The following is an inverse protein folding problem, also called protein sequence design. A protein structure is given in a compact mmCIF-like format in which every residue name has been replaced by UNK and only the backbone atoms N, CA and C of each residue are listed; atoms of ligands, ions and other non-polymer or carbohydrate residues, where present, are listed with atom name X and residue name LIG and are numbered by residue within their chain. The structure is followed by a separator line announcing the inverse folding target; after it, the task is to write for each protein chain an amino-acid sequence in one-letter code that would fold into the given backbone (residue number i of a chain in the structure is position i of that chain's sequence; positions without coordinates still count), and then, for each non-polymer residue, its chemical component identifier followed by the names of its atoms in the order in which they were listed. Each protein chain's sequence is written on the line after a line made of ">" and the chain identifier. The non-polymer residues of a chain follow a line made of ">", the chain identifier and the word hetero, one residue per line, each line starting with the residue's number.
data_IF_608122514918
#
_entry.id   IF_608122514918
#
_cell.length_a   1.000
_cell.length_b   1.000
_cell.length_c   1.000
_cell.angle_alpha   90.00
_cell.angle_beta   90.00
_cell.angle_gamma   90.00
#
_symmetry.space_group_name_H-M   'P 1'
#
loop_
_entity.id
_entity.type
_entity.pdbx_description
1 polymer ?
#
# COMPACT_ATOMS: atom_id res chain seq x y z
N UNK A 1 -26.84 16.51 -75.56
CA UNK A 1 -26.77 15.28 -74.73
C UNK A 1 -25.27 15.61 -74.43
N UNK A 2 -24.47 15.48 -73.79
CA UNK A 2 -24.80 15.17 -72.33
C UNK A 2 -23.95 16.08 -71.16
N UNK A 3 -24.83 16.81 -69.59
CA UNK A 3 -24.16 17.82 -69.33
C UNK A 3 -24.23 17.25 -68.26
N UNK A 4 -22.91 17.21 -67.20
CA UNK A 4 -22.80 16.99 -66.07
C UNK A 4 -23.10 17.88 -64.95
N UNK A 5 -23.94 17.50 -64.09
CA UNK A 5 -23.73 17.96 -62.93
C UNK A 5 -22.62 18.67 -62.05
N UNK A 6 -22.31 20.33 -61.34
CA UNK A 6 -21.38 20.41 -60.56
C UNK A 6 -22.36 20.56 -59.19
N UNK A 7 -21.39 19.45 -58.11
CA UNK A 7 -21.81 19.17 -56.74
C UNK A 7 -21.21 20.50 -56.20
N UNK A 8 -22.39 21.00 -55.26
CA UNK A 8 -21.84 22.40 -54.43
C UNK A 8 -21.61 21.84 -53.03
N UNK A 9 -20.47 21.85 -52.64
CA UNK A 9 -19.85 21.60 -50.99
C UNK A 9 -20.53 22.37 -50.30
N UNK A 10 -21.32 21.92 -49.42
CA UNK A 10 -21.39 22.62 -47.56
C UNK A 10 -20.48 22.72 -47.05
N UNK A 11 -19.94 24.16 -46.95
CA UNK A 11 -19.00 24.50 -45.60
C UNK A 11 -19.85 24.44 -45.06
N UNK A 12 -19.51 23.75 -43.95
CA UNK A 12 -19.95 23.86 -42.00
C UNK A 12 -19.33 24.73 -41.24
N UNK A 13 -19.20 25.67 -41.25
CA UNK A 13 -18.52 26.95 -40.22
C UNK A 13 -18.90 26.94 -38.80
N UNK A 14 -18.13 25.66 -37.71
CA UNK A 14 -18.85 25.29 -37.00
C UNK A 14 -18.10 26.95 -35.67
N UNK A 15 -19.01 27.55 -35.48
CA UNK A 15 -18.55 29.34 -34.56
C UNK A 15 -17.73 27.93 -33.28
N UNK A 16 -16.60 28.52 -32.53
CA UNK A 16 -16.53 27.61 -31.50
C UNK A 16 -16.56 28.88 -30.57
N UNK A 17 -17.56 28.30 -30.08
CA UNK A 17 -17.80 29.79 -28.39
C UNK A 17 -16.79 29.58 -27.38
N UNK A 18 -16.03 30.53 -27.32
CA UNK A 18 -15.02 30.62 -26.24
C UNK A 18 -15.42 30.29 -24.63
N UNK A 19 -14.89 29.47 -23.92
CA UNK A 19 -15.51 29.01 -22.55
C UNK A 19 -15.60 30.63 -21.59
N UNK A 20 -16.82 30.33 -21.04
CA UNK A 20 -16.76 31.92 -19.93
C UNK A 20 -16.14 31.67 -19.02
N UNK A 21 -15.17 32.61 -18.40
CA UNK A 21 -14.35 32.78 -17.40
C UNK A 21 -15.14 32.43 -16.17
N UNK A 22 -14.83 31.76 -14.64
CA UNK A 22 -15.50 31.35 -14.18
C UNK A 22 -15.24 32.39 -12.73
N UNK A 23 -15.71 33.13 -12.17
CA UNK A 23 -14.81 33.93 -11.42
C UNK A 23 -14.54 33.36 -9.99
N UNK A 24 -13.34 33.27 -9.47
CA UNK A 24 -12.66 32.86 -8.61
C UNK A 24 -13.24 33.62 -7.32
N UNK A 25 -14.35 33.05 -6.55
CA UNK A 25 -14.41 33.24 -5.58
C UNK A 25 -13.34 33.10 -4.27
N UNK A 26 -12.35 33.56 -3.74
CA UNK A 26 -11.56 33.60 -2.74
C UNK A 26 -12.50 33.53 -1.25
N UNK A 27 -12.49 32.25 -0.76
CA UNK A 27 -13.20 31.99 0.46
C UNK A 27 -11.82 31.83 1.69
N UNK A 28 -12.40 32.73 2.83
CA UNK A 28 -11.15 32.97 3.74
C UNK A 28 -11.10 31.10 4.51
N UNK A 29 -9.75 31.37 4.94
CA UNK A 29 -9.47 30.17 5.94
C UNK A 29 -9.85 30.10 7.02
N UNK A 30 -10.85 29.56 7.69
CA UNK A 30 -10.34 28.66 8.86
C UNK A 30 -10.16 27.72 9.26
N UNK A 31 -8.90 27.26 9.93
CA UNK A 31 -8.40 25.92 10.12
C UNK A 31 -9.51 25.33 11.11
N UNK A 32 -9.53 23.91 11.41
CA UNK A 32 -9.11 23.10 12.47
C UNK A 32 -8.31 21.78 12.79
N UNK A 33 -7.83 22.02 14.21
CA UNK A 33 -7.49 20.55 14.82
C UNK A 33 -5.70 19.74 13.97
N UNK A 34 -5.36 19.76 14.77
CA UNK A 34 -3.83 19.02 14.39
C UNK A 34 -4.18 17.57 15.34
N UNK A 35 -4.10 16.74 13.95
CA UNK A 35 -4.39 15.02 14.32
C UNK A 35 -3.22 14.73 14.59
N UNK A 36 -2.70 14.62 15.82
CA UNK A 36 -0.94 14.08 16.32
C UNK A 36 -0.99 12.69 16.21
N UNK A 37 -0.48 12.83 15.27
CA UNK A 37 -0.37 10.98 14.92
C UNK A 37 1.44 11.08 15.89
N UNK A 38 0.47 9.75 16.77
CA UNK A 38 0.88 9.56 17.73
C UNK A 38 2.01 8.45 17.63
N UNK A 39 3.87 8.82 16.93
CA UNK A 39 4.74 7.91 16.48
C UNK A 39 5.14 7.55 17.89
N UNK A 40 4.88 6.52 18.44
CA UNK A 40 5.31 6.01 19.79
C UNK A 40 6.85 5.63 19.95
N UNK A 41 7.77 6.91 19.50
CA UNK A 41 9.17 6.84 19.97
C UNK A 41 9.59 6.64 20.94
N UNK A 42 10.11 5.32 20.76
CA UNK A 42 10.91 4.42 21.64
C UNK A 42 11.64 5.27 23.14
N UNK A 43 10.71 5.63 24.04
CA UNK A 43 11.34 6.30 24.92
C UNK A 43 12.68 6.52 25.74
N UNK A 44 13.75 6.80 25.25
CA UNK A 44 14.78 6.72 26.02
C UNK A 44 15.26 6.98 27.51
N UNK A 45 15.23 5.73 28.30
CA UNK A 45 15.35 5.89 29.13
C UNK A 45 16.60 6.58 29.55
N UNK A 46 16.73 7.40 30.61
CA UNK A 46 18.12 8.46 30.60
C UNK A 46 19.35 7.24 31.46
N UNK A 47 20.34 7.25 30.54
CA UNK A 47 21.68 6.50 31.07
C UNK A 47 21.85 7.17 32.78
N UNK A 48 22.52 5.72 33.47
CA UNK A 48 23.00 6.67 34.68
C UNK A 48 23.86 7.24 34.84
N UNK A 49 24.51 8.32 35.07
CA UNK A 49 25.18 8.89 35.78
C UNK A 49 26.57 8.19 36.26
N UNK A 50 27.38 8.40 35.36
CA UNK A 50 28.89 7.84 35.85
C UNK A 50 29.61 8.38 37.14
N UNK A 51 29.37 8.24 37.72
CA UNK A 51 30.24 8.33 39.28
C UNK A 51 29.79 7.89 40.48
N UNK A 52 30.66 6.64 40.85
CA UNK A 52 31.14 6.45 42.09
C UNK A 52 31.43 5.12 42.37
N UNK A 53 32.69 5.07 43.10
CA UNK A 53 33.57 4.38 43.94
C UNK A 53 33.36 3.24 43.85
N UNK A 54 34.53 2.30 43.21
CA UNK A 54 35.55 1.34 43.99
C UNK A 54 34.88 0.49 45.60
N UNK A 55 34.82 -0.65 45.56
CA UNK A 55 34.76 -1.17 47.01
C UNK A 55 34.54 -2.73 46.43
N UNK A 56 36.00 -3.43 46.70
CA UNK A 56 35.80 -4.90 46.37
C UNK A 56 34.58 -5.82 47.40
N UNK A 57 33.96 -6.30 46.14
CA UNK A 57 33.32 -7.72 46.68
C UNK A 57 33.16 -8.36 45.95
N UNK A 58 32.92 -10.00 45.74
CA UNK A 58 32.79 -10.57 45.01
C UNK A 58 31.49 -11.24 44.37
N UNK A 59 31.28 -10.04 43.64
CA UNK A 59 30.05 -10.11 42.98
C UNK A 59 29.80 -11.44 42.43
N UNK A 60 28.83 -12.32 42.46
CA UNK A 60 28.37 -13.32 42.11
C UNK A 60 27.90 -12.67 40.73
N UNK A 61 28.06 -13.24 39.73
CA UNK A 61 27.36 -13.02 37.98
C UNK A 61 25.86 -12.82 38.43
N UNK A 62 25.10 -12.33 39.25
CA UNK A 62 23.34 -12.46 38.55
C UNK A 62 23.61 -12.52 37.01
N UNK A 63 22.85 -13.47 36.73
CA UNK A 63 22.80 -13.74 35.39
C UNK A 63 21.41 -12.50 34.96
N UNK A 64 21.95 -11.80 34.08
CA UNK A 64 20.69 -10.83 33.90
C UNK A 64 19.41 -11.31 33.52
N UNK A 65 18.49 -11.51 34.05
CA UNK A 65 16.89 -11.79 33.46
C UNK A 65 16.82 -10.97 31.76
N UNK A 66 17.55 -11.15 30.77
CA UNK A 66 17.08 -10.34 29.38
C UNK A 66 17.43 -11.37 28.68
N UNK A 67 16.81 -12.37 29.01
CA UNK A 67 16.77 -13.22 27.88
C UNK A 67 15.28 -14.05 28.53
N UNK A 68 14.23 -13.25 28.69
CA UNK A 68 13.01 -13.95 28.66
C UNK A 68 12.77 -14.17 27.32
N UNK A 69 12.63 -14.66 26.38
CA UNK A 69 11.70 -15.12 25.30
C UNK A 69 10.68 -14.25 25.22
N UNK A 70 10.37 -12.71 24.51
CA UNK A 70 8.70 -12.05 23.77
C UNK A 70 7.81 -13.30 24.13
N UNK A 71 7.52 -13.50 25.14
CA UNK A 71 6.23 -14.47 25.63
C UNK A 71 5.13 -14.04 24.57
N UNK A 72 4.52 -15.00 24.05
CA UNK A 72 2.68 -14.21 23.32
C UNK A 72 2.28 -13.46 24.17
N UNK A 73 2.65 -13.50 25.20
CA UNK A 73 1.65 -13.01 26.31
C UNK A 73 1.46 -11.66 26.64
N UNK A 74 2.09 -10.50 25.83
CA UNK A 74 2.34 -9.22 25.69
C UNK A 74 1.54 -8.70 24.13
N UNK A 75 0.99 -8.88 23.25
CA UNK A 75 0.63 -8.22 22.54
C UNK A 75 -0.75 -8.23 22.82
N UNK A 76 -1.77 -7.29 22.54
CA UNK A 76 -3.06 -7.16 22.74
C UNK A 76 -3.91 -8.29 21.65
N UNK A 77 -4.60 -8.91 22.41
CA UNK A 77 -5.67 -9.64 21.54
C UNK A 77 -6.75 -8.71 20.64
N UNK A 78 -6.84 -9.12 19.86
CA UNK A 78 -7.33 -8.13 19.09
C UNK A 78 -8.33 -8.91 18.17
N UNK A 79 -9.88 -8.60 18.46
CA UNK A 79 -10.55 -9.63 17.98
C UNK A 79 -10.58 -9.58 16.76
N UNK A 80 -11.17 -11.40 16.18
CA UNK A 80 -10.72 -11.16 14.22
C UNK A 80 -11.61 -10.05 13.95
N UNK A 81 -13.24 -9.62 14.75
CA UNK A 81 -13.85 -8.87 13.56
C UNK A 81 -13.56 -7.45 13.99
N UNK A 82 -13.00 -6.99 15.06
CA UNK A 82 -13.06 -5.74 15.22
C UNK A 82 -11.71 -5.56 14.30
N UNK A 83 -10.82 -6.22 14.24
CA UNK A 83 -9.94 -5.97 12.97
C UNK A 83 -9.91 -5.92 11.86
N UNK A 84 -11.31 -6.94 10.92
CA UNK A 84 -11.91 -6.08 10.05
C UNK A 84 -12.68 -5.08 9.95
N UNK A 85 -13.38 -4.93 10.53
CA UNK A 85 -13.93 -3.58 10.55
C UNK A 85 -13.39 -2.38 10.79
N UNK A 86 -12.10 -2.49 11.97
CA UNK A 86 -11.22 -1.37 11.86
C UNK A 86 -10.54 -1.09 10.37
N UNK A 87 -10.05 -2.35 9.86
CA UNK A 87 -9.23 -2.05 8.56
C UNK A 87 -10.24 -1.53 7.47
N UNK A 88 -11.54 -1.77 7.41
CA UNK A 88 -12.06 -1.75 6.59
C UNK A 88 -12.65 0.01 6.18
N UNK A 89 -12.98 0.18 7.68
CA UNK A 89 -12.67 1.46 8.35
C UNK A 89 -11.75 3.02 7.83
N UNK A 90 -10.77 2.24 8.18
CA UNK A 90 -9.22 2.94 7.25
C UNK A 90 -9.17 3.02 6.22
N UNK A 91 -9.51 1.73 5.19
CA UNK A 91 -9.42 1.72 4.16
C UNK A 91 -10.12 2.42 3.08
N UNK A 92 -11.51 2.15 3.73
CA UNK A 92 -12.75 3.30 2.76
C UNK A 92 -12.39 4.88 3.52
N UNK A 93 -11.53 5.04 4.53
CA UNK A 93 -11.23 6.42 4.51
C UNK A 93 -9.76 6.88 3.88
N UNK A 94 -9.45 6.01 3.21
CA UNK A 94 -8.36 6.38 2.54
C UNK A 94 -8.60 6.41 0.93
N UNK A 95 -9.56 5.51 0.81
CA UNK A 95 -10.01 5.62 -0.84
C UNK A 95 -10.97 7.09 -1.10
N UNK A 96 -11.56 7.58 -0.07
CA UNK A 96 -12.57 8.84 -0.15
C UNK A 96 -11.44 9.86 0.04
N UNK A 97 -10.26 9.98 1.13
CA UNK A 97 -9.08 10.65 1.11
C UNK A 97 -8.75 10.99 -0.06
N UNK A 98 -8.60 9.90 -1.18
CA UNK A 98 -7.75 10.00 -2.05
C UNK A 98 -8.57 10.59 -3.28
N UNK A 99 -10.15 10.08 -3.24
CA UNK A 99 -10.70 10.94 -4.28
C UNK A 99 -10.81 12.41 -3.95
N UNK A 100 -10.69 13.00 -2.94
CA UNK A 100 -10.58 14.12 -2.41
C UNK A 100 -9.29 14.55 -3.20
N UNK A 101 -8.09 14.16 -2.62
CA UNK A 101 -6.74 14.51 -2.98
C UNK A 101 -6.86 14.58 -4.44
N UNK A 102 -7.10 13.64 -5.52
CA UNK A 102 -7.47 13.56 -7.10
C UNK A 102 -7.89 14.91 -7.25
N UNK A 103 -9.01 15.49 -6.67
CA UNK A 103 -10.23 16.55 -7.36
C UNK A 103 -10.00 17.80 -6.91
N UNK A 104 -9.29 17.84 -5.92
CA UNK A 104 -8.33 18.96 -4.95
C UNK A 104 -7.28 19.27 -5.33
N UNK A 105 -6.54 18.40 -6.18
CA UNK A 105 -5.05 18.81 -6.59
C UNK A 105 -5.24 18.98 -8.32
N UNK A 106 -6.09 18.00 -9.01
CA UNK A 106 -6.12 17.94 -10.09
C UNK A 106 -4.63 16.75 -10.71
N UNK A 107 -4.43 15.82 -9.94
CA UNK A 107 -3.63 15.02 -9.97
C UNK A 107 -4.07 13.29 -10.22
N UNK A 108 -4.08 12.78 -11.27
CA UNK A 108 -4.21 11.53 -11.01
C UNK A 108 -5.54 11.16 -11.41
N UNK A 109 -6.02 9.71 -11.34
CA UNK A 109 -7.06 9.31 -11.57
C UNK A 109 -7.99 9.05 -9.92
N UNK A 110 -9.21 9.39 -9.73
CA UNK A 110 -10.32 9.07 -8.64
C UNK A 110 -10.69 7.77 -8.83
N UNK A 111 -10.74 7.04 -7.55
CA UNK A 111 -11.30 5.47 -7.39
C UNK A 111 -12.78 5.56 -7.87
N UNK A 112 -13.65 6.36 -7.54
CA UNK A 112 -14.70 6.12 -8.00
C UNK A 112 -15.10 6.34 -9.23
N UNK A 113 -14.36 7.15 -10.40
CA UNK A 113 -14.63 7.01 -11.59
C UNK A 113 -13.83 5.60 -12.28
N UNK A 114 -12.76 5.01 -11.39
CA UNK A 114 -12.26 3.94 -11.76
C UNK A 114 -13.05 3.09 -11.25
N UNK A 115 -13.69 2.53 -10.26
CA UNK A 115 -15.28 2.02 -9.93
C UNK A 115 -16.31 2.11 -10.81
N UNK A 116 -16.27 2.82 -11.08
CA UNK A 116 -17.82 2.85 -12.25
C UNK A 116 -18.13 2.07 -13.42
N UNK A 117 -16.99 1.94 -13.57
CA UNK A 117 -16.81 0.57 -14.80
C UNK A 117 -16.97 -0.80 -14.18
N UNK A 118 -17.50 -1.62 -14.42
CA UNK A 118 -17.16 -3.35 -14.29
C UNK A 118 -16.09 -3.35 -15.05
N UNK A 119 -14.90 -4.08 -14.29
CA UNK A 119 -13.59 -3.93 -14.73
C UNK A 119 -13.55 -5.30 -15.41
N UNK A 120 -14.13 -5.49 -15.95
CA UNK A 120 -14.04 -6.89 -16.67
C UNK A 120 -12.97 -7.04 -17.85
N UNK A 121 -12.43 -5.25 -18.27
CA UNK A 121 -11.28 -5.68 -19.11
C UNK A 121 -9.67 -5.46 -18.36
N UNK A 122 -10.24 -4.95 -16.86
CA UNK A 122 -8.45 -5.13 -16.11
C UNK A 122 -8.57 -6.77 -15.36
N UNK A 123 -9.67 -7.25 -15.42
CA UNK A 123 -9.35 -8.51 -14.90
C UNK A 123 -7.94 -9.50 -15.50
N UNK A 124 -8.27 -9.32 -16.84
CA UNK A 124 -7.03 -10.32 -17.61
C UNK A 124 -5.92 -9.73 -16.95
N UNK A 125 -5.33 -8.64 -16.99
CA UNK A 125 -4.18 -7.99 -16.87
C UNK A 125 -3.71 -8.25 -15.24
N UNK A 126 -4.55 -7.78 -14.79
CA UNK A 126 -4.43 -8.15 -13.02
C UNK A 126 -4.25 -9.84 -12.25
N UNK A 127 -4.59 -10.65 -13.01
CA UNK A 127 -4.42 -11.73 -13.06
C UNK A 127 -3.25 -12.04 -13.56
N UNK A 128 -2.55 -11.70 -14.67
CA UNK A 128 -1.54 -11.71 -15.03
C UNK A 128 -0.46 -10.92 -14.27
N UNK A 129 -0.49 -10.23 -13.80
CA UNK A 129 0.35 -9.43 -12.68
C UNK A 129 0.69 -9.89 -11.37
N UNK A 130 -0.82 -10.54 -11.28
CA UNK A 130 -0.63 -11.53 -9.54
C UNK A 130 0.11 -12.59 -9.37
N UNK A 131 0.53 -13.09 -11.00
CA UNK A 131 1.83 -14.41 -10.91
C UNK A 131 2.58 -14.05 -10.47
N UNK A 132 3.30 -12.88 -10.73
CA UNK A 132 4.90 -12.72 -9.47
C UNK A 132 4.98 -12.44 -8.29
N UNK A 133 3.94 -12.02 -7.75
CA UNK A 133 3.48 -12.27 -6.75
C UNK A 133 3.34 -12.94 -5.68
N UNK A 134 2.47 -14.05 -6.65
CA UNK A 134 2.35 -15.64 -6.06
C UNK A 134 3.10 -16.55 -6.03
N UNK A 135 4.28 -16.44 -7.19
CA UNK A 135 5.60 -17.03 -7.20
C UNK A 135 6.13 -16.44 -5.71
N UNK A 136 6.42 -15.16 -5.96
CA UNK A 136 7.17 -14.72 -4.90
C UNK A 136 6.62 -15.73 -3.49
N UNK A 137 5.78 -15.11 -3.19
CA UNK A 137 4.48 -16.02 -1.75
C UNK A 137 5.23 -17.81 -1.85
N UNK A 138 4.72 -18.21 -3.14
CA UNK A 138 5.24 -19.47 -2.88
C UNK A 138 7.22 -19.84 -2.68
N UNK A 139 7.77 -18.86 -3.03
CA UNK A 139 9.48 -19.05 -2.87
C UNK A 139 9.31 -19.00 -1.22
N UNK A 140 8.94 -17.77 -0.64
CA UNK A 140 8.41 -17.44 0.57
C UNK A 140 8.21 -18.84 1.31
N UNK A 141 7.23 -19.58 1.44
CA UNK A 141 6.90 -20.66 1.45
C UNK A 141 7.99 -21.69 1.48
N UNK A 142 8.50 -21.56 -0.13
CA UNK A 142 9.38 -23.63 -0.17
C UNK A 142 11.29 -22.43 0.32
N UNK A 143 11.44 -21.71 0.98
CA UNK A 143 12.93 -21.27 1.64
C UNK A 143 12.77 -20.60 2.99
N UNK A 144 11.39 -20.92 3.53
CA UNK A 144 11.08 -20.44 5.16
C UNK A 144 12.50 -21.28 5.61
N UNK A 145 12.64 -22.54 5.94
CA UNK A 145 13.53 -23.40 6.56
C UNK A 145 14.86 -23.11 5.98
N UNK A 146 15.22 -22.49 4.47
CA UNK A 146 16.54 -22.44 4.30
C UNK A 146 16.95 -21.35 4.27
N UNK A 147 16.67 -20.07 4.72
CA UNK A 147 16.82 -18.98 4.81
C UNK A 147 16.02 -18.17 5.95
N UNK A 148 17.13 -17.64 6.83
CA UNK A 148 16.87 -17.33 8.00
C UNK A 148 15.82 -15.78 7.98
N UNK A 149 16.60 -15.19 7.17
CA UNK A 149 15.80 -13.74 6.74
C UNK A 149 14.25 -13.90 6.71
N UNK A 150 13.88 -15.27 5.67
CA UNK A 150 12.76 -15.61 5.39
C UNK A 150 12.22 -15.78 6.21
N UNK A 151 12.43 -17.36 7.19
CA UNK A 151 11.52 -17.54 8.56
C UNK A 151 11.53 -16.51 9.59
N UNK A 152 12.38 -15.36 9.80
CA UNK A 152 12.18 -14.34 10.67
C UNK A 152 10.53 -13.40 9.96
N UNK A 153 10.40 -13.32 8.77
CA UNK A 153 9.95 -12.48 8.16
C UNK A 153 7.88 -13.28 8.40
N UNK A 154 8.51 -14.67 7.75
CA UNK A 154 7.26 -15.03 8.46
C UNK A 154 6.95 -15.64 9.64
N UNK A 155 7.60 -15.84 10.47
CA UNK A 155 7.40 -15.96 12.11
C UNK A 155 6.50 -14.68 12.41
N UNK A 156 7.11 -13.64 12.69
CA UNK A 156 6.58 -12.23 12.65
C UNK A 156 5.29 -11.46 11.99
N UNK A 157 5.49 -12.32 10.77
CA UNK A 157 4.03 -12.18 10.06
C UNK A 157 2.39 -13.27 10.56
N UNK A 158 3.19 -14.70 11.10
CA UNK A 158 2.42 -15.92 11.80
C UNK A 158 2.10 -15.38 12.43
N UNK A 159 2.95 -14.71 13.98
CA UNK A 159 2.90 -13.98 14.90
C UNK A 159 1.36 -12.88 15.30
N UNK A 160 1.79 -11.66 14.11
CA UNK A 160 0.72 -10.62 14.30
C UNK A 160 -0.27 -10.87 13.47
N UNK A 161 -0.39 -11.69 12.26
CA UNK A 161 -1.87 -11.90 12.22
C UNK A 161 -2.53 -13.35 11.91
N UNK A 162 -1.76 -14.39 12.40
CA UNK A 162 -2.39 -15.59 11.95
C UNK A 162 -3.88 -15.70 13.01
N UNK A 163 -3.87 -15.18 14.54
CA UNK A 163 -4.38 -15.42 15.15
C UNK A 163 -5.88 -15.09 14.46
N UNK A 164 -5.85 -13.26 13.97
CA UNK A 164 -6.72 -12.87 13.19
C UNK A 164 -7.45 -13.52 11.96
N UNK A 165 -6.26 -13.42 11.45
CA UNK A 165 -6.90 -14.31 10.22
C UNK A 165 -7.28 -15.54 10.09
N UNK A 166 -7.45 -16.99 11.13
CA UNK A 166 -7.56 -17.61 11.23
C UNK A 166 -9.52 -17.76 12.37
N UNK A 167 -9.54 -16.48 12.84
CA UNK A 167 -10.82 -16.16 13.16
C UNK A 167 -11.75 -15.53 12.15
N UNK A 168 -11.50 -15.11 11.13
CA UNK A 168 -11.84 -14.82 10.03
C UNK A 168 -12.50 -16.03 8.64
N UNK A 169 -14.03 -15.25 8.48
CA UNK A 169 -14.60 -16.55 7.15
C UNK A 169 -13.40 -15.99 6.01
N UNK A 170 -13.35 -17.09 5.20
CA UNK A 170 -12.95 -16.62 3.42
C UNK A 170 -13.46 -15.46 2.63
N UNK A 171 -14.71 -14.79 3.03
CA UNK A 171 -15.25 -14.34 2.24
C UNK A 171 -15.28 -12.51 3.32
N UNK A 172 -15.24 -12.93 4.89
CA UNK A 172 -14.69 -11.54 5.44
C UNK A 172 -13.44 -11.17 4.84
N UNK A 173 -12.50 -11.86 5.14
CA UNK A 173 -11.06 -11.65 4.32
C UNK A 173 -11.03 -11.34 3.13
N UNK A 174 -12.01 -11.95 1.82
CA UNK A 174 -12.06 -11.20 0.70
C UNK A 174 -12.19 -9.15 0.85
N UNK A 175 -13.47 -9.08 1.84
CA UNK A 175 -13.86 -8.17 1.61
C UNK A 175 -12.70 -6.95 2.50
N UNK A 176 -11.72 -7.73 3.08
CA UNK A 176 -11.12 -6.84 3.72
C UNK A 176 -9.85 -6.68 2.82
N UNK A 177 -9.59 -7.51 2.04
CA UNK A 177 -8.31 -7.33 0.88
C UNK A 177 -9.02 -6.83 -0.54
N UNK A 178 -10.27 -6.96 -0.70
CA UNK A 178 -10.99 -5.52 -1.22
C UNK A 178 -10.69 -4.30 -1.33
N UNK A 179 -11.22 -4.08 0.30
CA UNK A 179 -11.15 -2.82 0.66
C UNK A 179 -9.26 -2.18 0.42
N UNK A 180 -8.31 -2.93 1.17
CA UNK A 180 -7.04 -3.08 1.10
C UNK A 180 -6.59 -2.54 -0.43
N UNK A 181 -7.02 -3.37 -1.33
CA UNK A 181 -6.47 -3.22 -2.59
C UNK A 181 -6.75 -1.72 -3.31
N UNK A 182 -7.98 -1.59 -3.09
CA UNK A 182 -8.65 -0.19 -3.30
C UNK A 182 -8.66 1.12 -2.54
N UNK A 183 -7.92 0.79 -1.31
CA UNK A 183 -7.49 2.16 -0.53
C UNK A 183 -6.26 2.69 -0.89
N UNK A 184 -5.56 1.21 -0.85
CA UNK A 184 -3.89 1.73 -0.98
C UNK A 184 -3.64 1.71 -2.23
N UNK A 185 -3.94 1.06 -3.43
CA UNK A 185 -3.92 1.69 -4.79
C UNK A 185 -4.95 3.17 -4.96
N UNK A 186 -5.94 3.87 -4.40
CA UNK A 186 -6.35 4.88 -4.85
C UNK A 186 -5.50 5.65 -4.70
N UNK A 187 -4.40 5.64 -2.78
CA UNK A 187 -3.88 6.76 -2.47
C UNK A 187 -2.44 6.90 -3.15
N UNK A 188 -2.01 5.63 -3.18
CA UNK A 188 -0.86 5.56 -3.57
C UNK A 188 -0.40 5.80 -5.44
N UNK A 189 -1.62 5.56 -6.20
CA UNK A 189 -1.15 5.24 -7.85
C UNK A 189 -1.89 6.28 -8.15
N UNK A 190 -3.23 6.05 -8.03
CA UNK A 190 -4.39 7.18 -8.31
C UNK A 190 -4.09 8.35 -8.14
N UNK A 191 -3.27 8.47 -7.08
CA UNK A 191 -3.12 10.01 -6.54
C UNK A 191 -1.04 9.84 -6.43
N UNK A 192 -1.06 9.43 -5.59
CA UNK A 192 0.43 9.59 -4.80
C UNK A 192 1.56 9.65 -5.98
N UNK A 193 1.64 8.69 -7.12
CA UNK A 193 2.29 8.62 -7.92
C UNK A 193 2.42 9.88 -8.87
N UNK A 194 1.05 9.87 -9.60
CA UNK A 194 0.75 11.05 -10.35
C UNK A 194 1.35 12.18 -9.81
N UNK A 195 1.10 12.35 -8.27
CA UNK A 195 1.10 13.97 -8.03
C UNK A 195 2.89 14.24 -7.78
N UNK A 196 3.58 12.54 -7.73
CA UNK A 196 5.19 12.64 -7.58
C UNK A 196 5.75 12.86 -8.95
N UNK A 197 4.85 12.41 -10.74
CA UNK A 197 5.55 12.53 -11.47
C UNK A 197 5.23 13.64 -12.08
N UNK A 198 4.14 14.49 -11.54
CA UNK A 198 3.98 16.06 -11.63
C UNK A 198 4.98 16.89 -11.11
N UNK A 199 5.20 16.30 -9.69
CA UNK A 199 5.97 17.10 -8.87
C UNK A 199 7.62 17.39 -9.14
N UNK A 200 7.77 16.12 -10.06
CA UNK A 200 9.27 15.28 -10.66
C UNK A 200 9.72 16.69 -11.90
N UNK A 201 8.34 16.78 -13.00
CA UNK A 201 8.14 17.54 -14.13
C UNK A 201 8.10 18.63 -13.53
N UNK A 202 7.71 19.38 -12.61
CA UNK A 202 7.98 20.63 -12.14
C UNK A 202 8.68 21.21 -11.49
N UNK A 203 9.82 20.42 -10.75
CA UNK A 203 10.86 20.43 -10.06
C UNK A 203 12.24 21.44 -10.49
N UNK A 204 12.81 21.48 -9.74
CA UNK A 204 13.97 23.13 -9.88
C UNK A 204 15.41 22.62 -10.39
N UNK A 205 15.03 21.35 -10.21
CA UNK A 205 16.17 20.86 -11.62
C UNK A 205 15.89 21.45 -12.99
N UNK A 206 17.28 21.44 -13.47
CA UNK A 206 16.93 22.26 -14.75
C UNK A 206 16.67 20.70 -15.83
N UNK A 207 15.86 21.29 -16.28
CA UNK A 207 15.71 20.54 -17.75
C UNK A 207 16.79 20.60 -18.65
N UNK A 208 17.79 20.01 -18.51
CA UNK A 208 18.98 20.08 -18.87
C UNK A 208 18.77 18.49 -19.32
N UNK A 209 18.28 18.51 -20.24
CA UNK A 209 18.19 16.66 -20.99
C UNK A 209 16.98 16.11 -20.60
N UNK A 210 17.11 14.76 -21.28
CA UNK A 210 16.08 13.83 -21.08
C UNK A 210 14.74 13.25 -19.37
N UNK A 211 15.32 14.22 -18.55
CA UNK A 211 15.18 14.52 -17.29
C UNK A 211 13.29 14.44 -16.94
N UNK A 212 12.72 14.88 -18.21
CA UNK A 212 10.93 15.11 -18.57
C UNK A 212 10.94 13.24 -18.40
N UNK A 213 11.43 12.87 -19.06
CA UNK A 213 11.16 11.26 -19.35
C UNK A 213 11.52 10.46 -18.19
N UNK A 214 12.26 10.86 -17.17
CA UNK A 214 12.53 9.98 -16.17
C UNK A 214 12.04 10.24 -15.28
N UNK A 215 10.45 11.04 -14.64
CA UNK A 215 9.56 11.83 -14.00
C UNK A 215 9.01 10.72 -13.63
N UNK A 216 8.15 10.09 -14.69
CA UNK A 216 7.50 9.07 -14.53
C UNK A 216 8.23 7.45 -13.68
N UNK A 217 8.99 7.19 -14.42
CA UNK A 217 9.95 5.89 -14.17
C UNK A 217 10.32 6.72 -12.43
N UNK A 218 10.77 7.35 -12.02
CA UNK A 218 11.28 7.91 -10.58
C UNK A 218 10.20 8.30 -9.75
N UNK A 219 8.52 8.20 -10.08
CA UNK A 219 7.72 8.20 -9.33
C UNK A 219 7.09 7.00 -9.19
N UNK A 220 7.05 5.97 -9.77
CA UNK A 220 7.18 4.68 -10.03
C UNK A 220 8.25 4.15 -8.56
N UNK A 221 9.27 4.30 -8.91
CA UNK A 221 10.51 3.85 -7.64
C UNK A 221 9.90 4.39 -6.34
N UNK A 222 9.84 6.32 -6.39
CA UNK A 222 10.14 6.49 -5.05
C UNK A 222 8.70 6.40 -4.49
N UNK A 223 7.73 5.88 -4.75
CA UNK A 223 6.37 5.81 -4.75
C UNK A 223 6.03 4.19 -3.69
N UNK A 224 6.87 3.10 -4.70
CA UNK A 224 7.02 1.87 -4.13
C UNK A 224 7.79 1.86 -3.18
N UNK A 225 8.88 2.75 -2.96
CA UNK A 225 9.81 2.57 -1.80
C UNK A 225 9.05 3.18 -0.25
N UNK A 226 8.32 4.55 -0.67
CA UNK A 226 7.60 4.88 0.48
C UNK A 226 6.32 3.77 0.72
N UNK A 227 5.86 3.46 -0.07
CA UNK A 227 4.73 1.85 -0.32
C UNK A 227 5.56 1.00 1.08
N UNK A 228 6.86 0.24 0.38
CA UNK A 228 7.87 -0.83 1.11
C UNK A 228 7.92 -0.24 2.44
N UNK A 229 8.40 1.32 2.77
CA UNK A 229 8.54 1.53 4.23
C UNK A 229 6.96 1.87 5.23
N UNK A 230 6.48 1.81 4.67
CA UNK A 230 4.79 2.23 5.35
C UNK A 230 4.92 0.59 5.82
N UNK A 231 4.96 -0.67 5.14
CA UNK A 231 4.77 -1.94 4.99
C UNK A 231 6.37 -2.95 6.04
N UNK A 232 7.28 -1.58 6.70
CA UNK A 232 8.46 -2.50 7.27
C UNK A 232 8.39 -3.38 8.54
N UNK A 233 7.63 -4.47 8.30
CA UNK A 233 7.77 -5.62 9.28
C UNK A 233 8.86 -6.20 9.44
N UNK A 234 10.02 -6.42 8.61
CA UNK A 234 11.33 -6.98 8.82
C UNK A 234 11.67 -6.06 7.36
N UNK A 235 13.89 -5.82 7.43
CA UNK A 235 14.28 -5.17 6.32
C UNK A 235 14.09 -6.08 4.81
N UNK A 236 14.00 -7.24 4.82
CA UNK A 236 13.38 -8.03 4.03
C UNK A 236 11.70 -7.76 3.45
N UNK A 237 11.36 -7.71 4.46
CA UNK A 237 9.90 -7.18 3.94
C UNK A 237 9.53 -5.77 3.53
N UNK A 238 10.86 -5.00 3.96
CA UNK A 238 10.52 -3.39 3.52
C UNK A 238 10.93 -3.58 1.98
N UNK A 239 12.28 -4.38 1.57
CA UNK A 239 12.50 -4.90 0.51
C UNK A 239 11.02 -5.28 -0.37
N UNK A 240 10.81 -6.68 -0.29
CA UNK A 240 10.13 -6.90 -0.83
C UNK A 240 8.75 -6.26 -1.27
N UNK A 241 8.31 -5.68 0.06
CA UNK A 241 6.86 -4.56 0.07
C UNK A 241 7.54 -3.32 -0.78
N UNK A 242 8.37 -2.79 -1.32
CA UNK A 242 9.05 -1.84 -2.30
C UNK A 242 8.90 -2.18 -3.73
N UNK A 243 9.55 -3.42 -3.99
CA UNK A 243 9.44 -4.41 -5.16
C UNK A 243 7.60 -4.45 -5.43
N UNK A 244 6.99 -4.87 -4.83
CA UNK A 244 5.52 -5.51 -5.02
C UNK A 244 5.23 -3.60 -5.09
N UNK A 245 5.39 -2.88 -4.21
CA UNK A 245 4.94 -1.16 -4.70
C UNK A 245 5.37 -0.16 -6.33
N UNK A 246 6.65 -1.02 -6.65
CA UNK A 246 7.21 -0.54 -7.85
C UNK A 246 6.16 -1.30 -9.04
N UNK A 247 5.98 -3.01 -8.52
CA UNK A 247 5.69 -3.84 -9.47
C UNK A 247 3.67 -3.08 -9.63
N UNK A 248 3.11 -2.92 -8.87
CA UNK A 248 1.95 -2.57 -8.65
C UNK A 248 1.63 -0.35 -9.52
N UNK A 249 2.77 -0.24 -9.52
CA UNK A 249 3.47 1.39 -9.50
C UNK A 249 3.42 1.06 -11.25
N UNK A 250 4.22 0.23 -11.90
CA UNK A 250 4.21 0.01 -13.42
C UNK A 250 2.69 -0.56 -14.12
N UNK A 251 1.89 -1.89 -13.25
CA UNK A 251 0.78 -2.41 -13.51
C UNK A 251 -0.29 -0.67 -14.14
N UNK A 252 -0.30 -0.45 -13.04
CA UNK A 252 -0.84 1.27 -12.84
C UNK A 252 -0.43 1.92 -14.46
N UNK A 253 0.73 1.70 -14.99
CA UNK A 253 1.19 2.86 -15.61
C UNK A 253 0.50 1.89 -17.19
N UNK A 254 0.44 0.79 -17.53
CA UNK A 254 0.29 -0.13 -18.46
C UNK A 254 -1.44 -0.29 -19.07
N UNK A 255 -2.04 -0.77 -17.55
CA UNK A 255 -3.60 -0.97 -17.10
C UNK A 255 -4.04 -0.14 -16.43
N UNK A 256 -3.70 1.03 -16.01
CA UNK A 256 -4.87 1.59 -14.88
C UNK A 256 -5.00 1.08 -13.53
N UNK A 257 -5.81 2.08 -13.12
CA UNK A 257 -5.93 1.94 -11.47
C UNK A 257 -6.82 0.50 -11.29
N UNK A 258 -8.09 0.11 -11.96
CA UNK A 258 -8.60 -0.84 -11.50
C UNK A 258 -7.65 -1.97 -11.73
N UNK A 259 -6.56 -2.17 -12.03
CA UNK A 259 -5.71 -3.51 -12.71
C UNK A 259 -5.33 -3.89 -11.25
N UNK A 260 -4.51 -2.57 -11.18
CA UNK A 260 -3.04 -2.54 -10.01
C UNK A 260 -4.69 -2.65 -8.35
N UNK A 261 -5.69 -1.93 -8.47
CA UNK A 261 -6.68 -3.01 -7.24
C UNK A 261 -7.33 -3.94 -6.74
N UNK A 262 -7.44 -4.39 -8.27
CA UNK A 262 -8.02 -5.99 -8.42
C UNK A 262 -6.42 -7.13 -7.76
N UNK A 263 -5.16 -6.57 -8.35
CA UNK A 263 -4.10 -7.30 -8.04
C UNK A 263 -3.72 -7.58 -6.80
N UNK A 264 -3.72 -6.04 -6.57
CA UNK A 264 -3.28 -5.99 -5.03
C UNK A 264 -4.61 -6.95 -3.96
N UNK A 265 -5.52 -6.29 -4.06
CA UNK A 265 -6.41 -7.42 -3.57
C UNK A 265 -6.58 -8.23 -3.16
N UNK A 266 -6.48 -9.51 -4.60
CA UNK A 266 -6.39 -10.37 -5.56
C UNK A 266 -5.53 -11.30 -4.66
N UNK A 267 -3.86 -10.92 -4.21
CA UNK A 267 -2.72 -11.25 -3.39
C UNK A 267 -3.08 -11.06 -2.26
N UNK A 268 -3.56 -10.13 -1.67
CA UNK A 268 -3.33 -9.90 0.01
C UNK A 268 -4.65 -11.34 0.62
N UNK A 269 -5.71 -11.48 -0.50
CA UNK A 269 -7.02 -12.25 0.07
C UNK A 269 -6.16 -14.08 -0.31
N UNK A 270 -5.54 -13.85 -1.61
CA UNK A 270 -4.25 -15.29 -1.64
C UNK A 270 -3.79 -15.77 -0.05
N UNK A 271 -2.90 -14.60 0.17
CA UNK A 271 -2.12 -14.37 1.15
C UNK A 271 -2.56 -14.95 2.49
N UNK A 272 -3.67 -14.09 2.60
CA UNK A 272 -4.16 -14.62 3.51
C UNK A 272 -4.82 -15.72 3.76
N UNK A 273 -5.55 -16.69 2.66
CA UNK A 273 -5.66 -18.14 2.30
C UNK A 273 -4.99 -18.66 2.94
N UNK A 274 -3.32 -18.56 2.67
CA UNK A 274 -2.57 -19.46 3.07
C UNK A 274 -1.86 -19.18 4.53
N UNK A 275 -2.21 -18.17 4.82
CA UNK A 275 -1.55 -17.89 6.10
C UNK A 275 -2.95 -18.31 7.01
N UNK A 276 -4.49 -18.38 6.90
CA UNK A 276 -5.12 -18.58 7.61
C UNK A 276 -5.16 -20.59 7.61
N UNK A 277 -4.66 -21.13 6.39
CA UNK A 277 -4.52 -22.65 6.41
C UNK A 277 -2.98 -22.74 6.92
N UNK A 278 -2.12 -22.01 7.39
CA UNK A 278 -0.89 -22.34 7.95
C UNK A 278 -1.19 -22.75 9.57
N UNK A 279 -1.55 -21.67 9.74
CA UNK A 279 -1.81 -21.42 11.49
C UNK A 279 -2.78 -22.48 11.88
N UNK A 280 -4.14 -22.37 11.09
CA UNK A 280 -4.97 -23.11 11.55
C UNK A 280 -4.33 -24.71 11.70
N UNK A 281 -3.50 -25.32 10.63
CA UNK A 281 -2.71 -26.81 10.70
C UNK A 281 -2.07 -26.59 11.74
N UNK A 282 -1.26 -25.59 12.29
CA UNK A 282 -0.45 -25.50 13.25
C UNK A 282 -0.91 -25.80 14.73
N UNK A 283 -2.21 -25.05 15.00
CA UNK A 283 -3.18 -25.31 16.02
C UNK A 283 -3.75 -26.38 16.26
N UNK A 284 -3.85 -27.15 15.26
CA UNK A 284 -4.48 -28.54 15.47
C UNK A 284 -3.90 -29.66 15.69
N UNK A 285 -2.76 -29.58 15.16
CA UNK A 285 -1.52 -30.39 15.50
C UNK A 285 -0.85 -30.06 16.98
N UNK A 286 -0.74 -28.80 17.32
CA UNK A 286 -0.55 -28.75 18.66
C UNK A 286 -1.52 -29.35 19.79
N UNK A 287 -3.05 -28.92 19.31
CA UNK A 287 -3.91 -29.89 20.34
C UNK A 287 -3.84 -30.98 20.38
N UNK A 288 -3.58 -32.00 19.02
CA UNK A 288 -3.17 -33.26 19.16
C UNK A 288 -1.85 -33.84 19.47
N UNK A 289 -0.69 -33.05 20.22
CA UNK A 289 0.57 -33.65 20.50
C UNK A 289 0.11 -33.56 22.07
#
# INVERSE_FOLDING_TARGET
>A
MSTMPRTRGFVCAARLAAPARVPCARTHSTAPARALWAVQLCRRTPLPSRRDRFTGGTARCAASKRDEPLGPSNVPEVAPMAFAVNSGIVYVAMTAGSEWLCRATGHGQGPLAALSLLPLDAMGPALLWTLPLLASLGLGIALEDKVEAIKKTNAMVKVTLGPVVRGLSPLTLLAVAATVGVGEEALFRGWGQSWMADALAAGPLPATGDLAGAAQPASVAIVGVIFGMLHAVTPLYLAWASAAGVLFGLEYQQHGLQAAMITHGLYDWLAFMVLRQVTQKELDDAQSA
#
